data_IF_890160790152
#
_entry.id   IF_890160790152
#
_cell.length_a   1.000
_cell.length_b   1.000
_cell.length_c   1.000
_cell.angle_alpha   90.00
_cell.angle_beta   90.00
_cell.angle_gamma   90.00
#
_symmetry.space_group_name_H-M   'P 1'
#
loop_
_entity.id
_entity.type
_entity.pdbx_description
1 polymer ?
#
# COMPACT_ATOMS: atom_id res chain seq x y z
N UNK A 1 -8.22 7.38 -30.47
CA UNK A 1 -7.40 8.11 -30.01
C UNK A 1 -6.28 8.07 -30.41
N UNK A 2 -5.90 9.09 -30.65
CA UNK A 2 -4.29 9.44 -31.48
C UNK A 2 -3.00 8.87 -30.78
N UNK A 3 -1.97 8.56 -31.60
CA UNK A 3 -0.93 8.10 -31.31
C UNK A 3 -0.13 8.92 -29.97
N UNK A 4 -0.47 10.60 -30.28
CA UNK A 4 -0.18 11.38 -29.06
C UNK A 4 -0.99 11.37 -28.17
N UNK A 5 -2.62 11.13 -27.86
CA UNK A 5 -3.14 10.89 -26.80
C UNK A 5 -2.22 9.35 -26.32
N UNK A 6 -2.18 8.63 -26.67
CA UNK A 6 -1.74 7.25 -25.78
C UNK A 6 -0.24 7.80 -24.91
N UNK A 7 0.77 8.48 -25.56
CA UNK A 7 1.98 9.40 -24.91
C UNK A 7 1.20 10.21 -24.15
N UNK A 8 0.95 11.37 -24.32
CA UNK A 8 0.51 11.94 -23.39
C UNK A 8 -0.67 11.42 -21.89
N UNK A 9 -1.93 11.10 -22.19
CA UNK A 9 -2.51 10.85 -21.40
C UNK A 9 -1.90 9.20 -21.04
N UNK A 10 -1.54 9.64 -19.44
CA UNK A 10 -1.58 8.18 -18.31
C UNK A 10 -2.85 7.70 -18.04
N UNK A 11 -2.67 6.50 -17.63
CA UNK A 11 -3.88 5.53 -16.97
C UNK A 11 -4.55 6.86 -16.06
N UNK A 12 -3.57 7.04 -14.52
CA UNK A 12 -4.20 7.79 -13.85
C UNK A 12 -4.83 9.03 -14.71
N UNK A 13 -4.28 10.28 -15.38
CA UNK A 13 -4.54 10.80 -15.46
C UNK A 13 -6.13 10.78 -16.54
N UNK A 14 -5.99 9.68 -17.17
CA UNK A 14 -7.20 9.51 -18.05
C UNK A 14 -8.49 9.08 -16.97
N UNK A 15 -7.96 8.45 -15.59
CA UNK A 15 -9.07 8.09 -14.66
C UNK A 15 -9.20 9.54 -13.57
N UNK A 16 -8.44 9.87 -13.44
CA UNK A 16 -8.58 11.48 -12.72
C UNK A 16 -9.28 12.68 -13.21
N UNK A 17 -9.53 12.69 -14.83
CA UNK A 17 -10.34 13.38 -15.50
C UNK A 17 -11.61 13.01 -15.49
N UNK A 18 -11.95 11.28 -16.24
CA UNK A 18 -13.24 10.87 -16.06
C UNK A 18 -13.83 10.88 -15.02
N UNK A 19 -12.82 10.80 -13.48
CA UNK A 19 -13.76 10.90 -11.93
C UNK A 19 -14.35 12.58 -12.25
N UNK A 20 -13.44 13.27 -12.39
CA UNK A 20 -13.59 14.82 -12.37
C UNK A 20 -14.62 14.86 -13.05
N UNK A 21 -14.71 14.77 -14.60
CA UNK A 21 -15.92 15.27 -15.47
C UNK A 21 -17.22 14.75 -14.95
N UNK A 22 -16.79 12.80 -14.91
CA UNK A 22 -17.96 11.88 -14.67
C UNK A 22 -18.77 12.10 -13.50
N UNK A 23 -18.50 12.52 -12.52
CA UNK A 23 -19.24 12.08 -11.39
C UNK A 23 -19.24 13.84 -10.85
N UNK A 24 -20.93 14.27 -10.49
CA UNK A 24 -20.86 15.33 -9.60
C UNK A 24 -21.13 14.77 -8.28
N UNK A 25 -20.01 15.29 -8.11
CA UNK A 25 -19.79 14.67 -6.54
C UNK A 25 -20.13 15.15 -5.58
N UNK A 26 -21.54 15.12 -5.14
CA UNK A 26 -22.33 15.81 -4.19
C UNK A 26 -22.00 15.47 -2.79
N UNK A 27 -21.44 16.45 -1.40
CA UNK A 27 -20.72 15.84 -0.14
C UNK A 27 -22.37 14.98 -0.14
N UNK A 28 -21.77 13.92 0.61
CA UNK A 28 -22.86 13.19 0.74
C UNK A 28 -22.50 12.99 2.42
N UNK A 29 -21.88 12.82 3.06
CA UNK A 29 -21.68 13.11 4.77
C UNK A 29 -20.94 14.54 5.17
N UNK A 30 -21.49 15.12 6.47
CA UNK A 30 -21.27 15.95 7.17
C UNK A 30 -19.94 15.73 7.81
N UNK A 31 -19.44 17.11 8.24
CA UNK A 31 -18.11 17.42 8.93
C UNK A 31 -18.05 18.06 9.80
N UNK A 32 -17.38 17.46 11.09
CA UNK A 32 -17.33 17.94 12.84
C UNK A 32 -15.71 18.18 12.20
N UNK A 33 -15.88 19.47 13.07
CA UNK A 33 -14.41 20.05 13.84
C UNK A 33 -13.84 19.12 14.54
N UNK A 34 -12.54 18.51 14.69
CA UNK A 34 -11.69 18.11 15.09
C UNK A 34 -10.18 17.92 15.50
N UNK A 35 -9.60 18.87 16.48
CA UNK A 35 -8.26 19.40 16.48
C UNK A 35 -8.06 18.66 16.93
N UNK A 36 -7.39 17.54 16.55
CA UNK A 36 -6.23 16.16 16.78
C UNK A 36 -4.89 16.06 16.56
N UNK A 37 -4.26 16.11 16.84
CA UNK A 37 -2.67 15.43 16.04
C UNK A 37 -3.29 14.04 15.34
N UNK A 38 -2.13 14.58 14.05
CA UNK A 38 -2.33 13.35 13.28
C UNK A 38 -0.41 12.67 13.04
N UNK A 39 -0.28 11.28 12.90
CA UNK A 39 0.67 10.61 12.36
C UNK A 39 0.49 10.52 10.86
N UNK A 40 1.29 10.41 10.25
CA UNK A 40 0.96 10.32 8.48
C UNK A 40 2.63 9.97 7.73
N UNK A 41 2.62 8.99 6.92
CA UNK A 41 3.49 8.52 6.83
C UNK A 41 3.41 8.43 5.02
N UNK A 42 4.45 8.25 3.95
CA UNK A 42 4.01 8.77 2.58
C UNK A 42 4.92 7.36 1.84
N UNK A 43 3.95 6.53 0.78
CA UNK A 43 4.29 5.96 -0.30
C UNK A 43 3.69 4.48 0.22
N UNK A 44 3.86 3.81 -0.66
CA UNK A 44 3.08 1.88 -0.83
C UNK A 44 3.93 1.32 0.02
N UNK A 45 5.67 1.57 -0.23
CA UNK A 45 6.42 0.82 0.21
C UNK A 45 6.67 1.20 1.77
N UNK A 46 6.89 2.35 2.11
CA UNK A 46 6.99 3.12 3.43
C UNK A 46 6.04 2.11 4.36
N UNK A 47 4.18 1.92 3.43
CA UNK A 47 3.26 1.54 4.30
C UNK A 47 3.63 0.17 4.52
N UNK A 48 3.83 -0.63 3.51
CA UNK A 48 4.31 -1.96 3.63
C UNK A 48 5.46 -2.48 4.39
N UNK A 49 6.86 -1.15 4.46
CA UNK A 49 7.44 -1.45 5.92
C UNK A 49 7.16 -1.65 7.13
N UNK A 50 6.23 -0.18 7.52
CA UNK A 50 5.62 -0.06 9.11
C UNK A 50 4.57 -1.31 9.10
N UNK A 51 3.37 -1.48 8.30
CA UNK A 51 2.08 -2.53 8.35
C UNK A 51 3.01 -4.03 8.46
N UNK A 52 4.48 -4.25 8.46
CA UNK A 52 5.37 -5.23 8.40
C UNK A 52 6.66 -5.28 10.09
N UNK A 53 5.96 -4.17 10.44
CA UNK A 53 6.85 -4.67 11.85
C UNK A 53 8.01 -4.05 11.67
N UNK A 54 8.07 -2.87 10.79
CA UNK A 54 9.54 -2.34 10.10
C UNK A 54 10.54 -3.48 9.67
N UNK A 55 10.11 -4.71 9.10
CA UNK A 55 10.57 -5.69 8.28
C UNK A 55 11.30 -4.77 6.66
N UNK A 56 12.46 -4.76 6.16
CA UNK A 56 12.55 -4.59 5.20
C UNK A 56 11.55 -6.28 3.78
N UNK A 57 11.37 -5.34 2.55
CA UNK A 57 10.38 -5.89 1.70
C UNK A 57 11.34 -6.89 1.63
N UNK A 58 12.79 -7.39 1.28
CA UNK A 58 13.42 -8.47 1.39
C UNK A 58 13.38 -9.39 2.25
N UNK A 59 12.99 -8.90 3.69
CA UNK A 59 12.71 -10.13 4.61
C UNK A 59 11.40 -10.62 4.71
N UNK A 60 10.32 -9.50 3.91
CA UNK A 60 9.33 -9.80 4.11
C UNK A 60 9.02 -11.14 2.88
N UNK A 61 9.26 -11.33 1.88
CA UNK A 61 9.53 -12.19 0.92
C UNK A 61 9.88 -13.93 1.64
N UNK A 62 10.91 -14.15 2.82
CA UNK A 62 11.31 -15.23 2.93
C UNK A 62 11.93 -16.51 2.09
N UNK A 63 12.07 -15.90 0.58
CA UNK A 63 13.12 -16.21 -0.42
C UNK A 63 13.95 -17.32 0.39
N UNK A 64 14.76 -17.02 1.24
CA UNK A 64 16.19 -17.62 1.44
C UNK A 64 16.58 -17.60 2.66
N UNK A 65 15.47 -18.73 3.12
CA UNK A 65 15.91 -18.92 5.11
C UNK A 65 16.04 -20.65 4.99
N UNK A 66 16.64 -21.05 4.05
CA UNK A 66 17.71 -22.28 3.94
C UNK A 66 19.17 -21.66 4.14
N UNK A 67 18.97 -21.25 5.70
CA UNK A 67 20.97 -21.51 6.96
C UNK A 67 20.87 -23.04 6.87
N UNK A 68 21.36 -24.01 5.48
CA UNK A 68 22.25 -25.42 5.63
C UNK A 68 22.82 -24.83 6.05
N UNK A 69 23.67 -24.87 7.46
CA UNK A 69 25.09 -25.57 7.34
C UNK A 69 25.62 -26.75 6.74
N UNK A 70 26.27 -26.01 5.84
CA UNK A 70 26.77 -27.07 4.96
C UNK A 70 28.25 -26.44 4.41
N UNK A 71 29.42 -26.56 4.86
CA UNK A 71 30.67 -26.51 4.23
C UNK A 71 31.21 -25.42 3.41
N UNK A 72 32.13 -24.70 4.35
CA UNK A 72 33.06 -23.72 3.96
C UNK A 72 33.33 -23.66 2.53
N UNK A 73 33.17 -25.01 1.61
CA UNK A 73 34.15 -25.01 0.28
C UNK A 73 32.55 -24.60 -0.82
N UNK A 74 31.73 -24.52 -0.24
CA UNK A 74 30.32 -23.83 -0.98
C UNK A 74 30.25 -22.16 -0.78
N UNK A 75 31.14 -21.75 0.14
CA UNK A 75 30.84 -20.49 0.29
C UNK A 75 31.25 -18.81 -0.96
N UNK A 76 32.06 -19.46 -1.33
CA UNK A 76 32.97 -18.72 -2.32
C UNK A 76 31.78 -18.93 -3.63
N UNK A 77 31.76 -19.43 -4.04
CA UNK A 77 30.58 -19.86 -5.12
C UNK A 77 29.52 -19.28 -5.35
N UNK A 78 28.97 -19.48 -4.07
CA UNK A 78 27.68 -18.60 -3.55
C UNK A 78 27.61 -17.49 -3.93
N UNK A 79 28.72 -16.33 -2.93
CA UNK A 79 29.15 -15.26 -2.79
C UNK A 79 29.57 -14.31 -4.52
N UNK A 80 29.56 -15.18 -5.45
CA UNK A 80 29.50 -14.58 -6.94
C UNK A 80 28.20 -15.08 -7.23
N UNK A 81 27.58 -15.63 -6.72
CA UNK A 81 26.03 -15.97 -7.34
C UNK A 81 24.96 -15.11 -7.05
N UNK A 82 25.63 -14.65 -5.37
CA UNK A 82 24.88 -13.76 -4.81
C UNK A 82 24.85 -12.37 -4.80
N UNK A 83 26.29 -11.96 -5.61
CA UNK A 83 26.37 -10.55 -6.33
C UNK A 83 25.33 -10.23 -7.81
N UNK A 84 24.81 -11.13 -8.05
CA UNK A 84 23.79 -11.17 -9.33
C UNK A 84 22.46 -11.25 -9.26
N UNK A 85 22.16 -12.05 -8.14
CA UNK A 85 20.42 -12.39 -7.28
C UNK A 85 20.08 -11.39 -6.13
N UNK A 86 21.30 -10.61 -5.16
CA UNK A 86 20.57 -9.94 -4.23
C UNK A 86 20.43 -8.38 -4.17
N UNK A 87 20.21 -7.86 -5.01
CA UNK A 87 20.48 -6.79 -5.41
C UNK A 87 19.22 -5.87 -5.61
N UNK A 88 17.97 -6.06 -6.58
CA UNK A 88 17.04 -5.46 -7.11
C UNK A 88 16.01 -4.72 -6.12
N UNK A 89 16.13 -4.97 -5.16
CA UNK A 89 15.23 -4.70 -3.96
C UNK A 89 15.82 -3.20 -3.13
N UNK A 90 15.38 -2.23 -3.90
CA UNK A 90 16.30 -0.97 -2.97
C UNK A 90 15.47 -0.92 -1.69
N UNK A 91 16.77 -0.87 -0.79
CA UNK A 91 16.66 0.02 1.12
C UNK A 91 15.55 0.83 0.97
N UNK A 92 14.63 1.09 1.45
CA UNK A 92 13.93 2.09 2.19
C UNK A 92 15.16 3.42 2.73
N UNK A 93 14.95 4.52 2.47
CA UNK A 93 16.03 5.59 2.60
C UNK A 93 15.39 6.25 4.34
N UNK A 94 16.11 6.55 4.81
CA UNK A 94 15.66 7.05 6.63
C UNK A 94 14.83 8.53 5.73
N UNK A 95 14.84 9.06 5.07
CA UNK A 95 13.58 10.15 4.67
C UNK A 95 12.13 9.49 4.30
N UNK A 96 12.72 8.66 3.79
CA UNK A 96 11.06 8.02 3.51
C UNK A 96 10.90 6.75 4.73
N UNK A 97 11.25 6.67 5.57
CA UNK A 97 10.37 6.23 6.91
C UNK A 97 10.17 7.51 7.92
N UNK A 98 10.33 8.16 7.38
CA UNK A 98 10.22 9.49 8.75
C UNK A 98 8.58 9.82 8.67
N UNK A 99 7.93 9.37 10.14
CA UNK A 99 6.72 9.68 10.48
C UNK A 99 6.45 11.32 10.79
N UNK A 100 5.60 11.79 10.17
CA UNK A 100 5.48 13.30 10.35
C UNK A 100 4.21 13.65 11.54
N UNK A 101 4.12 14.72 11.83
CA UNK A 101 2.79 14.97 12.44
C UNK A 101 2.29 16.01 12.15
N UNK A 102 0.98 16.03 11.70
CA UNK A 102 0.01 17.37 11.65
C UNK A 102 -0.92 17.43 12.51
N UNK A 103 -1.46 18.45 11.90
CA UNK A 103 -3.08 18.60 12.71
C UNK A 103 -4.28 18.12 11.85
N UNK A 104 -5.40 17.98 12.75
CA UNK A 104 -6.34 17.48 12.06
C UNK A 104 -7.39 18.91 12.31
N UNK A 105 -8.12 19.36 11.21
CA UNK A 105 -8.87 20.30 10.97
C UNK A 105 -10.32 19.73 11.30
N UNK A 106 -10.94 18.97 10.27
CA UNK A 106 -12.40 18.29 10.31
C UNK A 106 -11.83 16.85 10.25
N UNK A 107 -13.08 16.11 10.51
CA UNK A 107 -13.19 14.34 9.93
C UNK A 107 -14.24 14.17 9.10
N UNK A 108 -14.48 13.29 7.93
CA UNK A 108 -15.65 12.84 7.85
C UNK A 108 -15.24 11.31 8.06
N UNK A 109 -16.51 10.28 7.41
CA UNK A 109 -17.06 9.20 8.03
C UNK A 109 -15.54 8.15 7.70
N UNK A 110 -15.24 8.73 6.01
CA UNK A 110 -13.78 8.08 5.68
C UNK A 110 -12.63 9.22 5.49
N UNK A 111 -12.31 10.03 6.31
CA UNK A 111 -11.59 11.27 5.96
C UNK A 111 -11.11 12.02 6.86
N UNK A 112 -9.81 12.85 6.52
CA UNK A 112 -9.50 13.76 6.96
C UNK A 112 -9.34 15.17 6.84
N UNK A 113 -9.44 16.17 7.05
CA UNK A 113 -8.78 17.38 6.30
C UNK A 113 -7.76 17.65 7.30
N UNK A 114 -6.17 18.03 7.02
CA UNK A 114 -5.80 17.84 7.99
C UNK A 114 -4.54 19.16 7.45
N UNK A 115 -3.99 20.16 8.59
CA UNK A 115 -3.63 21.43 8.19
C UNK A 115 -1.82 20.75 8.05
N UNK A 116 -0.91 21.05 6.91
CA UNK A 116 0.38 20.65 7.05
C UNK A 116 1.10 21.87 7.37
N UNK A 117 2.13 21.99 8.33
CA UNK A 117 2.64 23.53 8.48
C UNK A 117 4.34 22.96 8.39
N UNK A 118 4.46 24.05 7.95
CA UNK A 118 6.49 23.43 7.41
C UNK A 118 7.00 23.08 6.17
N UNK A 119 7.87 22.64 5.94
CA UNK A 119 8.33 22.21 4.48
C UNK A 119 7.88 20.78 3.89
N UNK A 120 7.06 20.72 3.45
CA UNK A 120 6.59 19.50 2.48
C UNK A 120 7.54 18.96 1.94
N UNK A 121 7.40 17.74 2.43
CA UNK A 121 8.57 16.63 2.28
C UNK A 121 7.80 16.04 0.44
N UNK A 122 9.03 15.52 -0.62
CA UNK A 122 8.67 14.88 -1.11
C UNK A 122 7.91 14.58 -2.02
N UNK A 123 7.26 13.49 -1.12
CA UNK A 123 6.07 12.48 -1.57
C UNK A 123 4.79 13.31 -1.19
N UNK A 124 4.50 14.23 -0.58
CA UNK A 124 3.28 15.13 -0.04
C UNK A 124 2.69 15.29 -1.70
N UNK A 125 2.03 14.58 -2.08
CA UNK A 125 1.42 15.13 -3.53
C UNK A 125 0.06 14.54 -3.43
N UNK A 126 -0.73 14.76 -4.61
CA UNK A 126 -2.19 13.64 -4.44
C UNK A 126 -1.84 12.74 -5.36
N UNK A 127 -2.68 12.05 -4.78
CA UNK A 127 -2.64 10.58 -4.85
C UNK A 127 -1.73 10.02 -4.40
N UNK A 128 -0.67 10.16 -3.73
CA UNK A 128 -0.35 9.54 -3.36
C UNK A 128 -0.43 8.53 -1.47
N UNK A 129 -0.15 7.11 -2.05
CA UNK A 129 -0.34 6.22 -0.53
C UNK A 129 -0.23 6.72 0.28
N UNK A 130 -0.98 6.73 1.68
CA UNK A 130 -0.20 6.82 2.74
C UNK A 130 -1.25 6.13 4.12
N UNK A 131 0.26 5.98 5.47
CA UNK A 131 -0.75 5.73 6.63
C UNK A 131 -1.01 7.04 7.33
N UNK A 132 -1.88 7.00 8.03
CA UNK A 132 -2.12 7.55 9.54
C UNK A 132 -2.37 7.37 10.39
N UNK A 133 -2.33 7.68 11.82
CA UNK A 133 -2.69 6.86 12.82
C UNK A 133 -2.83 8.63 14.15
N UNK A 134 -3.69 8.31 14.80
CA UNK A 134 -3.76 9.52 15.83
C UNK A 134 -3.52 9.23 17.16
N UNK A 135 -2.91 8.36 17.40
CA UNK A 135 -2.39 7.72 18.86
C UNK A 135 -0.86 7.50 18.43
N UNK A 136 0.09 6.90 19.34
CA UNK A 136 1.42 6.50 19.38
C UNK A 136 1.07 4.78 18.92
N UNK A 137 0.12 4.21 19.70
CA UNK A 137 -0.64 3.00 19.74
C UNK A 137 -1.61 2.66 18.65
N UNK A 138 -2.09 4.20 18.18
CA UNK A 138 -2.80 3.56 17.19
C UNK A 138 -2.77 2.80 16.46
N UNK A 139 -4.08 2.37 15.88
CA UNK A 139 -3.97 1.20 14.15
C UNK A 139 -3.54 2.02 13.34
N UNK A 140 -2.83 1.39 12.60
CA UNK A 140 -2.62 2.02 11.32
C UNK A 140 -3.94 2.43 9.98
N UNK A 141 -4.44 3.56 9.59
CA UNK A 141 -5.07 3.72 8.55
C UNK A 141 -4.51 3.80 7.31
N UNK A 142 -5.23 3.11 5.83
CA UNK A 142 -4.04 3.26 4.98
C UNK A 142 -5.27 4.15 3.94
N UNK A 143 -4.72 5.42 3.46
CA UNK A 143 -5.32 5.85 2.53
C UNK A 143 -4.43 6.61 1.51
N UNK A 144 -5.66 7.81 0.87
CA UNK A 144 -4.61 8.47 -0.14
C UNK A 144 -5.29 10.06 0.09
N UNK A 145 -3.99 10.65 -0.41
CA UNK A 145 -4.55 12.15 -0.71
C UNK A 145 -5.13 12.57 -1.62
N UNK A 146 -6.62 13.24 -1.56
CA UNK A 146 -7.26 13.54 -2.47
C UNK A 146 -7.15 14.72 -3.22
N UNK A 147 -6.60 16.08 -2.59
CA UNK A 147 -6.58 17.23 -3.08
C UNK A 147 -5.42 17.85 -2.30
N UNK A 148 -4.84 19.03 -2.49
CA UNK A 148 -3.71 19.56 -1.75
C UNK A 148 -4.24 21.29 -1.99
N UNK A 149 -4.11 22.19 -1.38
CA UNK A 149 -4.66 23.54 -1.25
C UNK A 149 -3.67 24.42 -0.52
N UNK A 150 -3.24 25.29 -1.31
CA UNK A 150 -2.21 26.58 -0.76
C UNK A 150 -3.36 27.45 0.95
N UNK A 151 -3.24 27.47 1.71
CA UNK A 151 -4.19 28.24 2.74
C UNK A 151 -3.55 29.40 3.18
N UNK A 152 -2.45 29.24 3.70
CA UNK A 152 -1.57 30.39 4.26
C UNK A 152 0.00 30.40 3.17
N UNK A 153 0.52 31.24 3.02
CA UNK A 153 2.13 31.52 2.74
C UNK A 153 3.11 30.38 3.30
N UNK A 154 2.91 29.93 4.31
CA UNK A 154 3.32 28.49 4.76
C UNK A 154 2.67 27.27 4.98
N UNK A 155 1.32 26.95 4.82
CA UNK A 155 0.74 26.35 5.26
C UNK A 155 -0.36 25.61 4.08
N UNK A 156 -0.24 24.01 3.70
CA UNK A 156 -1.24 23.83 3.05
C UNK A 156 -2.43 22.87 3.94
N UNK A 157 -3.61 22.88 3.46
CA UNK A 157 -4.90 22.07 3.46
C UNK A 157 -4.76 20.85 2.53
N UNK A 158 -5.40 19.65 3.06
CA UNK A 158 -4.92 18.55 2.34
C UNK A 158 -6.58 17.80 3.13
N UNK A 159 -6.75 17.00 1.93
CA UNK A 159 -7.94 16.06 2.01
C UNK A 159 -7.23 15.00 1.72
N UNK A 160 -7.61 13.97 3.05
CA UNK A 160 -7.19 12.73 3.30
C UNK A 160 -8.88 11.54 2.72
N UNK A 161 -8.52 10.53 2.28
CA UNK A 161 -9.41 9.69 2.20
C UNK A 161 -8.92 8.42 2.48
N UNK A 162 -9.80 7.61 3.70
CA UNK A 162 -9.19 6.45 4.13
C UNK A 162 -9.77 5.54 3.45
N UNK A 163 -9.28 4.33 3.28
CA UNK A 163 -9.43 3.25 2.27
C UNK A 163 -9.95 2.08 3.00
N UNK A 164 -9.17 1.50 4.03
CA UNK A 164 -9.05 0.53 5.09
C UNK A 164 -8.01 0.58 6.38
N UNK A 165 -8.44 -0.04 7.29
CA UNK A 165 -7.94 -0.80 8.28
C UNK A 165 -7.46 -1.82 8.57
N UNK A 166 -8.43 -2.45 7.94
CA UNK A 166 -7.72 -3.96 7.70
C UNK A 166 -6.69 -4.20 6.23
N UNK A 167 -5.25 -3.73 6.50
CA UNK A 167 -4.33 -4.11 5.54
C UNK A 167 -3.17 -5.35 6.09
N UNK A 168 -3.02 -6.01 4.90
CA UNK A 168 -1.86 -6.94 4.83
C UNK A 168 -0.86 -7.07 3.88
N UNK A 169 0.48 -6.59 4.01
CA UNK A 169 1.53 -6.26 3.51
C UNK A 169 1.54 -7.94 2.69
N UNK A 170 1.77 -8.07 1.98
CA UNK A 170 1.67 -8.83 0.59
C UNK A 170 2.67 -8.83 -0.53
N UNK A 171 3.46 -9.52 -1.57
CA UNK A 171 4.06 -9.41 -2.46
C UNK A 171 3.00 -9.65 -3.89
N UNK A 172 3.74 -9.37 -4.61
CA UNK A 172 3.39 -10.10 -6.33
C UNK A 172 4.15 -9.95 -7.30
N UNK A 173 4.69 -10.77 -8.20
CA UNK A 173 5.01 -10.61 -9.43
C UNK A 173 3.83 -10.88 -10.24
N UNK A 174 4.31 -10.21 -11.65
CA UNK A 174 3.82 -11.47 -12.83
C UNK A 174 5.30 -11.73 -14.01
N UNK A 175 4.53 -13.25 -13.57
CA UNK A 175 5.58 -13.96 -14.47
C UNK A 175 6.18 -13.55 -16.08
N UNK A 176 6.79 -12.79 -16.27
CA UNK A 176 8.02 -12.43 -17.68
C UNK A 176 8.53 -12.97 -18.20
N UNK A 177 9.28 -13.69 -17.54
CA UNK A 177 10.76 -14.19 -17.17
C UNK A 177 10.31 -15.88 -16.97
N UNK A 178 11.01 -17.09 -17.64
CA UNK A 178 11.02 -18.46 -16.90
C UNK A 178 11.82 -18.59 -15.94
N UNK A 179 13.05 -17.96 -15.08
CA UNK A 179 13.74 -17.87 -13.98
C UNK A 179 13.67 -17.04 -13.40
N UNK A 180 13.38 -15.53 -13.61
CA UNK A 180 13.31 -14.25 -12.69
C UNK A 180 12.17 -14.00 -12.05
N UNK A 181 11.70 -13.84 -10.80
CA UNK A 181 10.58 -13.69 -10.28
C UNK A 181 10.67 -12.47 -9.44
N UNK A 182 10.34 -11.21 -10.34
CA UNK A 182 10.10 -9.89 -9.86
C UNK A 182 9.02 -9.17 -9.06
N UNK A 183 9.45 -9.48 -7.80
CA UNK A 183 8.72 -9.01 -6.37
C UNK A 183 8.38 -7.57 -6.33
N UNK A 184 6.93 -7.16 -6.04
CA UNK A 184 6.85 -5.42 -5.80
C UNK A 184 5.77 -5.89 -4.35
N UNK A 185 6.22 -4.81 -3.84
CA UNK A 185 5.03 -4.73 -2.20
C UNK A 185 3.53 -4.45 -2.63
N UNK A 186 2.67 -5.09 -2.14
CA UNK A 186 1.31 -4.77 -2.53
C UNK A 186 0.73 -5.11 -0.79
N UNK A 187 -0.67 -4.13 -0.71
CA UNK A 187 -1.36 -4.93 0.16
C UNK A 187 -2.60 -4.68 -0.02
N UNK A 188 -2.75 -6.38 0.58
CA UNK A 188 -4.36 -6.60 0.76
C UNK A 188 -5.41 -6.27 1.52
N UNK A 189 -6.28 -5.37 1.58
CA UNK A 189 -6.98 -4.83 2.03
C UNK A 189 -8.58 -5.81 2.12
N UNK A 190 -8.58 -5.54 3.28
CA UNK A 190 -10.38 -6.20 3.52
C UNK A 190 -11.17 -4.84 4.05
N UNK A 191 -12.22 -4.36 3.55
CA UNK A 191 -13.16 -3.00 3.53
C UNK A 191 -14.98 -3.89 3.75
N UNK A 192 -15.06 -3.40 4.83
CA UNK A 192 -16.40 -4.17 5.30
C UNK A 192 -17.61 -2.78 5.14
N UNK A 193 -18.42 -3.25 3.72
CA UNK A 193 -19.47 -2.22 3.39
C UNK A 193 -21.08 -2.61 3.83
N UNK A 194 -21.25 -2.27 4.76
CA UNK A 194 -23.00 -3.20 5.48
C UNK A 194 -22.87 -4.44 5.73
N UNK A 195 -23.33 -5.26 4.86
CA UNK A 195 -23.93 -6.88 4.66
C UNK A 195 -22.39 -7.54 4.24
N UNK A 196 -21.12 -6.80 3.33
CA UNK A 196 -20.29 -7.33 2.32
C UNK A 196 -18.95 -6.72 2.46
N UNK A 197 -18.22 -8.55 2.51
CA UNK A 197 -16.71 -8.20 2.66
C UNK A 197 -16.23 -7.77 1.26
N UNK A 198 -15.67 -6.80 1.26
CA UNK A 198 -14.47 -6.51 -0.13
C UNK A 198 -12.86 -6.74 0.02
N UNK A 199 -12.43 -7.90 -0.69
CA UNK A 199 -11.21 -7.67 -0.94
C UNK A 199 -10.35 -7.24 -1.49
N UNK A 200 -9.63 -6.54 -1.81
CA UNK A 200 -8.84 -5.56 -3.09
C UNK A 200 -7.13 -5.27 -2.90
N UNK A 201 -6.65 -5.35 -3.72
CA UNK A 201 -5.16 -5.24 -3.78
C UNK A 201 -4.67 -3.91 -3.82
N UNK A 202 -3.85 -3.15 -3.34
CA UNK A 202 -3.14 -2.14 -3.34
C UNK A 202 -1.90 -2.39 -4.32
N UNK A 203 -1.85 -1.90 -5.29
CA UNK A 203 -0.45 -2.40 -6.40
C UNK A 203 0.55 -1.15 -6.60
N UNK A 204 1.85 -0.94 -6.96
CA UNK A 204 2.17 -0.04 -7.57
C UNK A 204 1.59 0.56 -8.39
N UNK A 205 1.81 1.92 -8.92
CA UNK A 205 1.27 2.42 -10.07
C UNK A 205 2.14 2.69 -11.39
N UNK A 206 2.55 1.68 -11.40
CA UNK A 206 3.64 1.43 -12.38
C UNK A 206 3.01 0.69 -13.37
N UNK A 207 2.83 0.77 -14.85
CA UNK A 207 2.20 0.33 -16.08
C UNK A 207 2.28 -1.08 -15.99
N UNK A 208 3.03 -1.85 -15.70
CA UNK A 208 3.29 -2.92 -15.35
C UNK A 208 1.79 -4.18 -14.96
N UNK A 209 1.12 -3.66 -13.82
CA UNK A 209 -0.27 -4.13 -13.28
C UNK A 209 -1.38 -3.32 -14.54
N UNK A 210 -2.23 -4.07 -15.07
CA UNK A 210 -2.98 -3.79 -15.42
C UNK A 210 -4.99 -4.55 -15.33
N UNK A 211 -5.94 -4.10 -15.80
CA UNK A 211 -7.19 -4.30 -15.44
C UNK A 211 -7.29 -6.02 -16.56
N UNK A 212 -7.49 -7.15 -16.08
CA UNK A 212 -7.89 -8.42 -16.87
C UNK A 212 -6.41 -9.01 -17.05
N UNK A 213 -5.91 -8.65 -16.10
CA UNK A 213 -4.53 -9.64 -15.98
C UNK A 213 -4.47 -10.71 -14.79
N UNK A 214 -3.64 -11.88 -15.34
CA UNK A 214 -2.92 -13.02 -14.40
C UNK A 214 -2.17 -12.16 -13.72
N UNK A 215 -1.64 -12.44 -12.44
CA UNK A 215 -1.03 -12.26 -11.44
C UNK A 215 -0.57 -12.90 -10.41
N UNK A 216 0.58 -13.05 -9.96
CA UNK A 216 1.27 -14.34 -9.05
C UNK A 216 0.56 -13.34 -7.20
N UNK A 217 0.05 -13.58 -6.45
CA UNK A 217 0.13 -13.00 -5.10
C UNK A 217 0.86 -13.89 -4.00
N UNK A 218 1.44 -13.39 -3.44
CA UNK A 218 2.28 -14.32 -2.40
C UNK A 218 1.97 -13.92 -1.50
N UNK A 219 1.81 -14.56 -0.47
CA UNK A 219 1.25 -14.49 1.02
C UNK A 219 2.06 -15.28 2.06
N UNK A 220 2.99 -14.50 2.30
CA UNK A 220 3.92 -15.20 3.08
C UNK A 220 4.69 -16.05 2.44
N UNK A 221 4.88 -17.01 2.62
CA UNK A 221 5.32 -18.64 1.89
C UNK A 221 4.44 -18.77 0.92
N UNK A 222 3.22 -18.65 0.61
CA UNK A 222 2.42 -19.40 0.01
C UNK A 222 2.29 -18.31 -1.08
N UNK A 223 2.12 -18.81 -2.72
CA UNK A 223 2.26 -18.41 -3.60
C UNK A 223 1.12 -18.47 -4.57
N UNK A 224 -0.28 -17.89 -4.80
CA UNK A 224 -1.56 -18.18 -5.45
C UNK A 224 -1.87 -17.17 -6.60
N UNK A 225 -2.10 -17.83 -7.57
CA UNK A 225 -2.99 -16.89 -8.97
C UNK A 225 -3.88 -16.31 -8.85
N UNK A 226 -3.70 -15.11 -9.08
CA UNK A 226 -5.13 -14.44 -8.98
C UNK A 226 -5.38 -13.40 -10.24
N UNK A 227 -6.30 -12.82 -10.53
CA UNK A 227 -6.93 -12.35 -11.63
C UNK A 227 -7.27 -11.77 -11.74
N UNK A 228 -6.59 -10.48 -11.80
CA UNK A 228 -6.89 -8.59 -11.84
C UNK A 228 -8.59 -8.14 -12.35
N UNK A 229 -9.61 -7.66 -12.06
CA UNK A 229 -10.69 -7.49 -12.67
C UNK A 229 -10.54 -5.90 -12.62
N UNK A 230 -11.65 -4.93 -11.85
CA UNK A 230 -11.45 -3.47 -12.12
C UNK A 230 -10.83 -2.65 -11.37
N UNK A 231 -10.07 -1.74 -11.79
CA UNK A 231 -9.24 -0.83 -11.02
C UNK A 231 -10.34 0.28 -10.59
N UNK A 232 -10.56 0.09 -9.31
CA UNK A 232 -11.28 0.94 -8.35
C UNK A 232 -10.74 2.22 -8.03
N UNK A 233 -9.59 2.28 -8.16
CA UNK A 233 -9.01 3.68 -7.80
C UNK A 233 -7.68 3.82 -8.83
N UNK A 234 -7.07 4.52 -9.45
CA UNK A 234 -5.81 4.68 -10.45
C UNK A 234 -5.17 6.20 -9.81
N UNK A 235 -4.27 6.07 -9.44
CA UNK A 235 -3.25 7.30 -8.90
C UNK A 235 -2.18 6.78 -9.52
N UNK A 236 -0.97 8.06 -9.35
CA UNK A 236 0.68 8.10 -9.62
C UNK A 236 1.37 7.20 -9.26
N UNK A 237 0.67 7.07 -7.41
CA UNK A 237 1.74 5.86 -6.78
C UNK A 237 1.00 4.65 -6.56
N UNK A 238 -0.01 4.54 -6.76
CA UNK A 238 -0.40 2.73 -6.37
C UNK A 238 -2.20 3.39 -7.39
N UNK A 239 -2.86 1.29 -7.49
CA UNK A 239 -3.93 1.20 -8.10
C UNK A 239 -4.32 0.28 -6.94
N UNK A 240 -5.83 0.22 -7.10
CA UNK A 240 -6.47 -0.87 -6.28
C UNK A 240 -7.12 -1.33 -7.15
N UNK A 241 -7.28 -2.43 -7.14
CA UNK A 241 -7.81 -3.45 -8.31
C UNK A 241 -8.63 -4.46 -6.91
N UNK A 242 -10.31 -4.73 -7.67
CA UNK A 242 -10.70 -6.06 -7.70
C UNK A 242 -10.06 -7.09 -8.02
N UNK A 243 -10.04 -7.94 -7.51
CA UNK A 243 -9.64 -9.35 -7.63
C UNK A 243 -10.48 -10.76 -7.83
N UNK A 244 -9.97 -11.83 -8.12
CA UNK A 244 -10.37 -13.39 -8.18
C UNK A 244 -9.27 -14.20 -7.73
N UNK A 245 -9.45 -14.78 -7.04
CA UNK A 245 -8.79 -16.18 -7.65
C UNK A 245 -9.05 -17.32 -8.50
N UNK A 246 -7.97 -17.55 -9.69
CA UNK A 246 -8.05 -18.59 -9.89
C UNK A 246 -7.89 -19.89 -9.90
N UNK A 247 -8.13 -20.21 -8.32
CA UNK A 247 -8.91 -21.03 -8.22
C UNK A 247 -9.15 -20.98 -6.55
N UNK A 248 -10.71 -21.40 -6.42
CA UNK A 248 -11.58 -20.85 -5.42
C UNK A 248 -10.99 -21.92 -4.32
N UNK A 249 -10.50 -23.03 -4.60
CA UNK A 249 -9.92 -23.94 -3.57
C UNK A 249 -9.28 -23.35 -2.94
N UNK A 250 -8.47 -22.45 -3.32
CA UNK A 250 -7.21 -21.66 -2.33
C UNK A 250 -7.67 -20.59 -1.76
N UNK A 251 -9.04 -20.37 -1.57
CA UNK A 251 -9.71 -19.01 -0.47
C UNK A 251 -9.18 -19.34 0.69
N UNK A 252 -8.84 -20.64 1.24
CA UNK A 252 -8.43 -20.51 2.40
C UNK A 252 -7.25 -20.01 3.14
N UNK A 253 -6.33 -20.23 2.01
CA UNK A 253 -4.91 -19.43 2.30
C UNK A 253 -4.99 -18.00 2.33
N UNK A 254 -5.56 -17.55 1.86
CA UNK A 254 -6.41 -16.09 2.00
C UNK A 254 -6.80 -15.96 2.99
N UNK A 255 -7.70 -16.61 3.82
CA UNK A 255 -8.35 -16.19 5.03
C UNK A 255 -7.34 -16.44 5.86
N UNK A 256 -6.79 -18.18 6.14
CA UNK A 256 -5.63 -18.47 7.20
C UNK A 256 -4.63 -17.29 7.00
N UNK A 257 -3.94 -16.37 5.95
CA UNK A 257 -3.45 -15.54 5.95
C UNK A 257 -3.65 -14.24 6.72
N UNK A 258 -4.70 -13.51 6.53
CA UNK A 258 -5.69 -12.41 7.04
C UNK A 258 -5.86 -12.73 8.35
N UNK A 259 -6.45 -13.99 9.43
CA UNK A 259 -6.67 -14.29 10.56
C UNK A 259 -5.21 -13.81 11.43
N UNK A 260 -4.51 -14.83 10.69
CA UNK A 260 -3.08 -14.86 11.15
C UNK A 260 -2.83 -13.79 11.77
N UNK A 261 -2.46 -12.39 10.87
CA UNK A 261 -2.10 -11.28 10.76
C UNK A 261 -2.66 -10.44 11.83
N UNK A 262 -4.42 -10.48 11.88
CA UNK A 262 -5.00 -9.76 12.91
C UNK A 262 -4.58 -10.42 14.36
N UNK A 263 -4.34 -11.54 14.57
CA UNK A 263 -4.13 -11.90 15.84
C UNK A 263 -2.87 -11.72 16.26
N UNK A 264 -2.11 -11.74 15.19
CA UNK A 264 -0.61 -11.08 15.48
C UNK A 264 -0.56 -9.49 16.42
N UNK A 265 -1.58 -8.80 15.22
CA UNK A 265 -2.28 -7.68 15.93
C UNK A 265 -2.56 -7.19 17.48
N UNK A 266 -3.62 -8.31 17.70
CA UNK A 266 -4.51 -7.88 18.52
C UNK A 266 -3.74 -8.40 19.93
N UNK A 267 -2.77 -10.00 20.28
CA UNK A 267 -2.12 -9.82 20.69
C UNK A 267 -0.78 -9.01 21.20
N UNK A 268 -0.08 -8.10 20.26
CA UNK A 268 0.40 -7.08 20.56
C UNK A 268 0.07 -6.08 21.25
N UNK A 269 -1.08 -5.58 20.55
CA UNK A 269 -1.74 -4.31 21.89
C UNK A 269 -1.85 -4.76 22.87
N UNK A 270 -2.41 -6.21 23.03
CA UNK A 270 -2.90 -6.48 24.77
C UNK A 270 -1.49 -6.06 25.33
N UNK A 271 -0.09 -6.77 25.25
CA UNK A 271 1.18 -6.79 25.90
C UNK A 271 1.08 -5.08 25.37
N UNK A 272 0.96 -4.34 25.19
CA UNK A 272 1.85 -3.10 25.02
C UNK A 272 0.79 -2.42 25.95
N UNK A 273 -0.38 -2.62 26.00
CA UNK A 273 -1.06 -1.96 27.19
C UNK A 273 -1.29 -1.89 28.14
N UNK A 274 -0.06 -3.03 28.56
CA UNK A 274 0.03 -3.69 29.76
C UNK A 274 0.98 -3.02 30.38
N UNK A 275 1.93 -1.78 29.91
CA UNK A 275 3.39 -1.69 29.96
C UNK A 275 3.20 -0.10 29.90
#
# INVERSE_FOLDING_TARGET
>A
MSKNEKIYLSPALKFHVQTILGTTAQRRHERYEYNAALQICFGLSTAHFYLSKAKNFEETLQLSNNYNLQSESKVLSNLEKKEQQTSSYQRLSRESKTIYQTTVLDISVNGYRIKWSGEAPKNLRTGEYILVKETLHGQWRGGVIRWIKQSTEKSLELSLEILSQAMFPCAVHIQAERHTRNYHPALLLQTQNLEEIQNTLILPGSQIFREQQTIHLRLGTEEIKVYLLKAQLITQSFIQFQFELLNEQQQYLLDQFMLKKNNTVNSQDLWEALK
#
